data_IF_229952135223
#
_entry.id   IF_229952135223
#
_cell.length_a   1.000
_cell.length_b   1.000
_cell.length_c   1.000
_cell.angle_alpha   90.00
_cell.angle_beta   90.00
_cell.angle_gamma   90.00
#
_symmetry.space_group_name_H-M   'P 1'
#
loop_
_entity.id
_entity.type
_entity.pdbx_description
1 polymer ?
#
# COMPACT_ATOMS: atom_id res chain seq x y z
N UNK A 1 -19.69 33.42 62.23
CA UNK A 1 -20.80 32.66 61.85
C UNK A 1 -21.05 32.52 60.87
N UNK A 2 -20.65 31.58 59.58
CA UNK A 2 -20.82 31.66 58.35
C UNK A 2 -22.00 30.67 58.64
N UNK A 3 -22.93 31.67 58.20
CA UNK A 3 -24.61 30.69 57.52
C UNK A 3 -24.01 29.03 56.93
N UNK A 4 -25.02 28.50 57.49
CA UNK A 4 -25.27 27.42 57.54
C UNK A 4 -25.45 26.81 55.75
N UNK A 5 -26.31 28.10 55.44
CA UNK A 5 -26.79 27.63 54.03
C UNK A 5 -25.78 27.93 53.19
N UNK A 6 -24.60 28.49 53.35
CA UNK A 6 -23.62 28.97 52.72
C UNK A 6 -22.65 27.51 52.36
N UNK A 7 -22.30 27.39 53.45
CA UNK A 7 -21.51 25.99 53.76
C UNK A 7 -22.43 24.95 52.40
N UNK A 8 -23.62 24.68 52.83
CA UNK A 8 -24.40 24.01 51.69
C UNK A 8 -24.12 23.93 50.09
N UNK A 9 -24.85 25.17 49.99
CA UNK A 9 -24.53 25.51 48.54
C UNK A 9 -23.20 25.17 48.03
N UNK A 10 -22.02 25.41 48.73
CA UNK A 10 -20.65 25.08 48.19
C UNK A 10 -20.03 23.88 47.90
N UNK A 11 -20.83 22.76 48.81
CA UNK A 11 -21.03 21.64 48.76
C UNK A 11 -21.88 21.01 47.45
N UNK A 12 -22.67 21.64 47.24
CA UNK A 12 -24.19 21.45 46.09
C UNK A 12 -22.99 21.67 45.10
N UNK A 13 -22.63 22.62 44.50
CA UNK A 13 -21.64 23.47 43.32
C UNK A 13 -20.45 21.97 43.32
N UNK A 14 -19.83 21.89 44.09
CA UNK A 14 -18.86 20.83 43.84
C UNK A 14 -19.19 19.30 43.57
N UNK A 15 -20.36 18.98 43.59
CA UNK A 15 -21.04 17.78 43.61
C UNK A 15 -21.39 17.62 42.16
N UNK A 16 -21.88 19.19 42.42
CA UNK A 16 -22.90 18.92 40.25
C UNK A 16 -21.72 18.85 39.30
N UNK A 17 -20.42 20.04 39.66
CA UNK A 17 -19.13 20.08 39.01
C UNK A 17 -18.74 18.72 38.48
N UNK A 18 -18.60 17.47 39.82
CA UNK A 18 -17.55 16.81 39.63
C UNK A 18 -18.57 15.92 38.79
N UNK A 19 -19.59 15.90 39.16
CA UNK A 19 -20.55 14.66 38.30
C UNK A 19 -21.05 14.71 36.48
N UNK A 20 -21.17 16.64 36.46
CA UNK A 20 -21.02 17.16 35.10
C UNK A 20 -19.40 16.55 34.06
N UNK A 21 -18.22 16.71 35.38
CA UNK A 21 -17.03 16.69 34.48
C UNK A 21 -16.57 14.63 34.53
N UNK A 22 -17.15 14.03 35.02
CA UNK A 22 -17.45 12.59 35.47
C UNK A 22 -18.20 12.14 33.73
N UNK A 23 -19.25 13.21 33.71
CA UNK A 23 -20.30 12.23 32.11
C UNK A 23 -19.87 12.71 31.10
N UNK A 24 -18.62 13.34 30.86
CA UNK A 24 -18.24 13.62 29.87
C UNK A 24 -17.13 12.76 29.45
N UNK A 25 -17.57 11.39 28.87
CA UNK A 25 -16.69 10.52 28.43
C UNK A 25 -17.09 10.72 27.45
N UNK A 26 -15.50 11.19 26.72
CA UNK A 26 -15.17 11.14 25.09
C UNK A 26 -15.85 10.11 24.33
N UNK A 27 -17.12 9.75 23.74
CA UNK A 27 -17.49 8.64 22.91
C UNK A 27 -16.94 8.99 22.04
N UNK A 28 -15.44 8.98 21.39
CA UNK A 28 -14.65 8.49 20.64
C UNK A 28 -15.09 7.42 19.68
N UNK A 29 -15.32 7.55 18.73
CA UNK A 29 -15.74 5.92 17.86
C UNK A 29 -14.28 5.13 18.29
N UNK A 30 -14.31 4.55 19.22
CA UNK A 30 -12.94 3.65 19.01
C UNK A 30 -13.20 2.58 17.73
N UNK A 31 -13.08 2.87 16.75
CA UNK A 31 -12.25 1.83 15.27
C UNK A 31 -10.98 3.36 15.30
N UNK A 32 -9.71 2.56 15.55
CA UNK A 32 -8.65 2.79 14.76
C UNK A 32 -8.78 2.55 13.50
N UNK A 33 -9.82 3.27 12.59
CA UNK A 33 -9.29 3.04 10.91
C UNK A 33 -7.78 3.10 10.91
N UNK A 34 -7.20 2.17 11.23
CA UNK A 34 -5.87 1.96 10.92
C UNK A 34 -5.56 2.63 9.39
N UNK A 35 -5.59 3.75 8.54
CA UNK A 35 -5.65 3.80 7.36
C UNK A 35 -4.08 3.46 7.04
N UNK A 36 -3.74 2.36 6.53
CA UNK A 36 -2.93 1.56 5.71
C UNK A 36 -2.85 2.04 4.74
N UNK A 37 -1.98 3.02 3.95
CA UNK A 37 -1.90 3.74 3.23
C UNK A 37 -1.46 2.44 2.13
N UNK A 38 -2.52 2.07 1.73
CA UNK A 38 -2.28 0.88 0.42
C UNK A 38 -1.61 1.38 -0.77
N UNK A 39 -0.03 0.84 -0.91
CA UNK A 39 0.76 1.32 -1.73
C UNK A 39 0.32 1.38 -2.85
N UNK A 40 -0.29 2.21 -3.22
CA UNK A 40 -0.83 2.47 -5.10
C UNK A 40 0.35 2.51 -5.91
N UNK A 41 0.59 1.62 -6.86
CA UNK A 41 1.50 2.01 -7.34
C UNK A 41 1.04 2.75 -8.73
N UNK A 42 1.55 3.48 -9.42
CA UNK A 42 1.35 4.24 -10.55
C UNK A 42 2.22 4.43 -11.52
N UNK A 43 1.78 4.11 -12.96
CA UNK A 43 2.33 4.20 -13.77
C UNK A 43 2.07 5.02 -14.39
N UNK A 44 2.63 6.24 -15.29
CA UNK A 44 2.38 7.52 -15.41
C UNK A 44 1.52 7.93 -14.24
N UNK A 45 0.36 8.50 -15.14
CA UNK A 45 -1.20 9.11 -14.45
C UNK A 45 -2.23 7.96 -13.95
N UNK A 46 -1.87 6.78 -13.83
CA UNK A 46 -2.81 6.01 -13.66
C UNK A 46 -2.22 4.85 -12.63
N UNK A 47 -3.30 4.58 -11.86
CA UNK A 47 -3.38 3.84 -10.69
C UNK A 47 -3.79 2.14 -10.97
N UNK A 48 -2.52 1.44 -10.76
CA UNK A 48 -3.31 0.30 -10.56
C UNK A 48 -2.83 -0.61 -9.29
N UNK A 49 -3.49 -1.71 -9.65
CA UNK A 49 -3.35 -2.87 -8.19
C UNK A 49 -2.69 -4.00 -8.64
N UNK A 50 -1.22 -3.10 -8.06
CA UNK A 50 -0.07 -4.75 -8.23
C UNK A 50 -0.47 -5.91 -8.00
N UNK A 51 -1.40 -6.54 -7.24
CA UNK A 51 -1.75 -7.56 -7.34
C UNK A 51 -2.30 -8.47 -8.49
N UNK A 52 -2.54 -7.53 -9.52
CA UNK A 52 -3.41 -7.96 -11.35
C UNK A 52 -2.60 -7.59 -12.29
N UNK A 53 -2.11 -6.39 -11.87
CA UNK A 53 -1.75 -5.50 -12.80
C UNK A 53 -0.28 -4.99 -12.95
N UNK A 54 0.76 -4.61 -13.47
CA UNK A 54 2.35 -4.14 -13.26
C UNK A 54 2.32 -2.80 -14.88
N UNK A 55 3.11 -1.89 -14.58
CA UNK A 55 3.38 -1.01 -15.39
C UNK A 55 4.63 -1.54 -16.04
N UNK A 56 4.35 -1.76 -17.46
CA UNK A 56 5.18 -1.63 -18.74
C UNK A 56 4.71 -0.73 -20.05
N UNK A 57 6.22 -0.33 -20.48
CA UNK A 57 5.90 0.56 -21.32
C UNK A 57 5.09 1.88 -21.33
N UNK A 58 5.03 2.20 -20.05
CA UNK A 58 3.98 2.84 -18.98
C UNK A 58 2.76 2.78 -19.54
N UNK A 59 1.96 1.52 -19.53
CA UNK A 59 0.82 1.21 -19.69
C UNK A 59 0.46 -0.04 -18.93
N UNK A 60 -0.54 0.39 -17.72
CA UNK A 60 -1.27 -0.61 -16.91
C UNK A 60 -1.42 -1.65 -17.89
N UNK A 61 -1.10 -2.89 -17.81
CA UNK A 61 -1.09 -4.53 -18.46
C UNK A 61 -1.14 -5.57 -17.06
N UNK A 62 -1.95 -6.15 -17.58
CA UNK A 62 -2.41 -7.61 -16.83
C UNK A 62 -1.03 -8.39 -16.29
N UNK A 63 -0.90 -8.90 -14.99
CA UNK A 63 0.21 -9.66 -14.82
C UNK A 63 0.24 -10.98 -15.58
N UNK A 64 -1.00 -11.44 -16.71
CA UNK A 64 -0.48 -12.41 -17.26
C UNK A 64 -0.69 -12.29 -18.61
N UNK A 65 0.00 -10.95 -18.99
CA UNK A 65 0.67 -10.67 -20.03
C UNK A 65 2.20 -11.03 -20.43
N UNK A 66 2.05 -11.28 -21.92
CA UNK A 66 3.13 -11.92 -22.76
C UNK A 66 3.52 -11.07 -23.58
N UNK A 67 4.50 -11.29 -23.80
CA UNK A 67 5.49 -11.00 -25.22
C UNK A 67 6.03 -11.69 -26.23
N UNK A 68 6.79 -11.49 -27.16
CA UNK A 68 7.81 -12.76 -28.16
C UNK A 68 9.12 -12.24 -27.95
N UNK A 69 9.95 -13.04 -27.36
CA UNK A 69 10.95 -12.80 -28.01
C UNK A 69 12.10 -13.93 -28.32
N UNK A 70 12.25 -13.08 -29.88
CA UNK A 70 12.48 -14.42 -30.62
C UNK A 70 11.64 -15.43 -30.63
N UNK A 71 11.85 -16.50 -30.81
CA UNK A 71 10.98 -17.93 -30.71
C UNK A 71 10.06 -18.30 -29.63
N UNK A 72 10.38 -17.15 -28.41
CA UNK A 72 9.95 -17.65 -26.98
C UNK A 72 8.77 -16.52 -27.10
N UNK A 73 7.95 -16.73 -25.91
CA UNK A 73 7.38 -15.82 -24.86
C UNK A 73 7.90 -15.59 -23.65
N UNK A 74 7.82 -14.77 -23.38
CA UNK A 74 7.94 -14.27 -21.81
C UNK A 74 7.06 -13.20 -21.04
N UNK A 75 6.65 -13.09 -19.81
CA UNK A 75 5.70 -12.53 -19.34
C UNK A 75 6.60 -11.28 -18.81
N UNK A 76 5.32 -9.96 -19.03
CA UNK A 76 6.35 -8.46 -19.59
C UNK A 76 6.22 -8.14 -17.71
N UNK A 77 5.76 -8.47 -16.97
CA UNK A 77 5.35 -7.85 -15.84
C UNK A 77 6.60 -8.66 -14.61
N UNK A 78 7.51 -10.03 -15.26
CA UNK A 78 8.42 -10.94 -13.91
C UNK A 78 9.54 -10.92 -15.11
N UNK A 79 9.68 -11.33 -16.35
CA UNK A 79 11.15 -11.34 -17.21
C UNK A 79 11.26 -10.08 -18.53
N UNK A 80 12.18 -10.14 -18.87
CA UNK A 80 12.59 -8.74 -20.01
C UNK A 80 13.22 -9.60 -21.23
N UNK A 81 13.13 -9.35 -21.94
CA UNK A 81 13.85 -9.82 -23.56
C UNK A 81 15.45 -9.14 -23.87
N UNK A 82 16.23 -9.71 -23.75
CA UNK A 82 17.72 -8.78 -24.04
C UNK A 82 17.60 -8.93 -25.46
N UNK A 83 17.82 -7.94 -26.72
CA UNK A 83 17.25 -7.94 -28.25
C UNK A 83 18.80 -7.97 -28.31
N UNK A 84 19.74 -8.41 -28.11
CA UNK A 84 20.75 -8.61 -28.96
C UNK A 84 21.39 -10.29 -28.94
N UNK A 85 20.92 -10.60 -27.66
CA UNK A 85 21.26 -12.38 -27.28
C UNK A 85 19.81 -13.13 -27.24
N UNK A 86 19.09 -12.44 -27.89
CA UNK A 86 17.44 -13.18 -27.70
C UNK A 86 17.28 -14.06 -26.56
N UNK A 87 17.90 -13.55 -25.16
CA UNK A 87 17.69 -14.00 -23.99
C UNK A 87 16.75 -13.78 -23.34
N UNK A 88 15.71 -14.44 -22.72
CA UNK A 88 14.90 -13.84 -21.35
C UNK A 88 15.57 -13.86 -20.21
N UNK A 89 15.36 -12.87 -19.22
CA UNK A 89 15.81 -12.80 -18.18
C UNK A 89 15.35 -12.22 -17.21
N UNK A 90 15.50 -12.30 -15.48
CA UNK A 90 14.13 -11.70 -15.14
C UNK A 90 14.45 -10.39 -15.07
N UNK A 91 13.67 -9.22 -14.45
CA UNK A 91 13.32 -8.00 -14.87
C UNK A 91 14.67 -7.17 -13.77
N UNK A 92 15.08 -7.86 -12.84
CA UNK A 92 16.03 -7.41 -12.30
C UNK A 92 17.39 -7.92 -12.48
N UNK A 93 17.64 -8.50 -13.08
CA UNK A 93 19.36 -8.91 -14.50
C UNK A 93 19.60 -8.35 -15.11
N UNK A 94 20.49 -8.06 -15.38
CA UNK A 94 21.26 -7.34 -16.54
C UNK A 94 21.41 -7.54 -17.76
N UNK A 95 21.21 -7.23 -18.57
CA UNK A 95 21.65 -7.93 -19.93
C UNK A 95 22.76 -8.64 -20.29
N UNK A 96 23.59 -7.66 -19.69
CA UNK A 96 24.82 -7.97 -19.57
C UNK A 96 25.72 -8.96 -18.95
N UNK A 97 25.53 -9.13 -18.17
CA UNK A 97 25.89 -10.42 -17.06
C UNK A 97 25.63 -11.48 -17.55
N UNK A 98 26.46 -12.48 -17.01
CA UNK A 98 26.49 -13.66 -17.87
C UNK A 98 25.41 -14.72 -17.31
N UNK A 99 25.23 -16.00 -18.00
CA UNK A 99 23.94 -16.45 -18.45
C UNK A 99 23.80 -17.30 -16.85
N UNK A 100 22.47 -17.23 -15.83
CA UNK A 100 22.38 -17.88 -15.18
C UNK A 100 21.54 -19.53 -15.84
N UNK A 101 21.13 -19.96 -14.62
CA UNK A 101 20.60 -21.30 -14.98
C UNK A 101 19.41 -20.94 -15.34
N UNK A 102 18.75 -19.82 -14.64
CA UNK A 102 17.03 -19.32 -15.19
C UNK A 102 16.90 -18.66 -16.37
N UNK A 103 18.00 -18.21 -16.94
CA UNK A 103 17.76 -17.76 -18.14
C UNK A 103 17.44 -18.69 -19.74
N UNK A 104 16.63 -18.43 -20.22
CA UNK A 104 15.95 -18.94 -21.42
C UNK A 104 16.38 -18.52 -22.77
N UNK A 105 17.48 -19.04 -23.72
CA UNK A 105 18.00 -18.83 -24.49
C UNK A 105 16.98 -19.10 -25.61
N UNK A 106 16.15 -17.88 -26.46
CA UNK A 106 15.28 -17.88 -27.82
C UNK A 106 15.90 -17.64 -29.11
N UNK A 107 16.95 -17.95 -29.31
CA UNK A 107 17.32 -17.80 -30.97
C UNK A 107 16.52 -18.53 -31.27
N UNK A 108 16.62 -17.94 -33.05
CA UNK A 108 16.05 -18.54 -33.86
C UNK A 108 16.33 -20.52 -34.64
#
# INVERSE_FOLDING_TARGET
MASRGCILAVFAIFFISRVLCSHRAPVAPMTPYLMLCQPHMRCGDKFYDPLQHCCYDDAVVPLARTQRCGKCTFRVCFEQCCPWTFMVKLINQNCDSAPTSDDRLCRN
#
